data_IF_936393800248
#
_entry.id   IF_936393800248
#
_cell.length_a   1.000
_cell.length_b   1.000
_cell.length_c   1.000
_cell.angle_alpha   90.00
_cell.angle_beta   90.00
_cell.angle_gamma   90.00
#
_symmetry.space_group_name_H-M   'P 1'
#
loop_
_entity.id
_entity.type
_entity.pdbx_description
1 polymer ?
#
# COMPACT_ATOMS: atom_id res chain seq x y z
N UNK A 1 -10.97 -10.90 3.17
CA UNK A 1 -10.22 -9.21 2.74
C UNK A 1 -10.54 -8.18 3.42
N UNK A 2 -9.44 -7.20 3.57
CA UNK A 2 -10.09 -5.84 4.45
C UNK A 2 -9.51 -4.79 3.87
N UNK A 3 -10.27 -3.64 3.94
CA UNK A 3 -10.07 -2.42 3.13
C UNK A 3 -9.59 -1.40 4.29
N UNK A 4 -8.75 -0.70 4.07
CA UNK A 4 -8.00 0.56 4.82
C UNK A 4 -8.30 1.87 4.09
N UNK A 5 -9.15 2.52 4.60
CA UNK A 5 -8.92 3.89 4.27
C UNK A 5 -7.88 4.74 5.11
N UNK A 6 -6.71 5.13 3.87
CA UNK A 6 -5.45 5.89 4.37
C UNK A 6 -5.20 6.35 3.26
N UNK A 7 -4.08 7.95 3.59
CA UNK A 7 -3.50 7.85 4.88
C UNK A 7 -4.76 8.64 5.97
N UNK A 8 -4.31 9.29 6.76
CA UNK A 8 -5.30 10.46 7.73
C UNK A 8 -5.64 11.50 7.03
N UNK A 9 -7.13 11.62 6.76
CA UNK A 9 -7.61 12.48 6.09
C UNK A 9 -8.77 11.78 4.65
N UNK A 10 -8.16 10.48 4.75
CA UNK A 10 -9.05 9.41 3.44
C UNK A 10 -10.30 8.80 4.06
N UNK A 11 -11.41 9.35 3.73
CA UNK A 11 -13.06 8.44 3.85
C UNK A 11 -13.24 8.80 5.51
N UNK A 12 -13.06 7.78 6.19
CA UNK A 12 -13.29 7.73 7.30
C UNK A 12 -12.21 8.22 8.42
N UNK A 13 -11.06 7.25 7.88
CA UNK A 13 -9.77 7.72 8.70
C UNK A 13 -9.65 9.41 8.45
N UNK A 14 -9.70 9.77 9.95
CA UNK A 14 -9.76 11.15 10.81
C UNK A 14 -8.66 11.42 11.51
N UNK A 15 -7.76 12.59 12.05
CA UNK A 15 -6.72 12.77 13.13
C UNK A 15 -6.37 13.87 12.84
N UNK A 16 -5.95 14.49 13.78
CA UNK A 16 -5.18 15.48 13.82
C UNK A 16 -3.74 16.00 12.82
N UNK A 17 -3.35 15.15 12.30
CA UNK A 17 -1.97 14.74 11.23
C UNK A 17 -2.54 14.49 10.03
N UNK A 18 -2.48 14.81 9.30
CA UNK A 18 -2.38 14.47 7.95
C UNK A 18 -1.23 14.18 7.30
N UNK A 19 -0.89 13.09 7.21
CA UNK A 19 0.20 12.55 6.17
C UNK A 19 0.01 12.41 5.00
N UNK A 20 0.83 13.34 4.18
CA UNK A 20 0.78 13.60 2.27
C UNK A 20 2.28 12.96 2.09
N UNK A 21 2.70 12.49 2.38
CA UNK A 21 4.07 11.69 1.95
C UNK A 21 3.73 9.90 2.53
N UNK A 22 4.25 9.48 1.23
CA UNK A 22 4.02 7.85 1.35
C UNK A 22 4.36 6.88 2.42
N UNK A 23 6.08 8.08 2.34
CA UNK A 23 6.77 6.81 3.84
C UNK A 23 6.51 6.91 4.94
N UNK A 24 5.81 8.44 5.26
CA UNK A 24 5.35 8.12 6.53
C UNK A 24 3.92 7.81 6.99
N UNK A 25 3.06 7.33 5.50
CA UNK A 25 1.69 6.77 5.68
C UNK A 25 1.97 5.09 5.72
N UNK A 26 3.42 4.47 5.27
CA UNK A 26 4.05 3.11 5.43
C UNK A 26 4.27 3.19 6.74
N UNK A 27 4.40 3.51 7.60
CA UNK A 27 4.27 3.67 9.32
C UNK A 27 2.93 3.52 9.77
N UNK A 28 2.25 4.43 10.22
CA UNK A 28 0.48 4.55 9.86
C UNK A 28 -0.30 2.88 8.78
N UNK A 29 0.45 2.37 8.44
CA UNK A 29 -0.35 1.61 7.59
C UNK A 29 0.28 0.22 8.50
N UNK A 30 1.48 -0.12 9.10
CA UNK A 30 2.38 -1.08 9.68
C UNK A 30 1.41 -1.25 11.11
N UNK A 31 1.62 0.00 11.72
CA UNK A 31 1.25 0.28 12.84
C UNK A 31 -0.65 0.24 12.76
N UNK A 32 -1.07 0.36 12.08
CA UNK A 32 -2.93 -0.26 11.60
C UNK A 32 -2.58 -1.69 12.04
N UNK A 33 -2.09 -2.21 10.65
CA UNK A 33 -2.33 -4.00 10.90
C UNK A 33 -1.67 -4.60 12.02
N UNK A 34 -0.70 -3.81 12.77
CA UNK A 34 -0.13 -4.17 14.39
C UNK A 34 -1.60 -4.68 15.32
N UNK A 35 -1.94 -3.43 15.28
CA UNK A 35 -3.50 -2.80 16.15
C UNK A 35 -4.31 -3.79 15.45
N UNK A 36 -4.72 -4.12 14.23
CA UNK A 36 -5.55 -5.04 13.65
C UNK A 36 -5.66 -6.46 13.75
N UNK A 37 -4.19 -7.06 14.07
CA UNK A 37 -3.93 -8.77 14.78
C UNK A 37 -3.79 -8.62 16.05
N UNK A 38 -3.62 -7.19 16.82
CA UNK A 38 -3.83 -7.27 18.32
C UNK A 38 -5.51 -7.34 18.70
N UNK A 39 -6.30 -6.85 17.76
CA UNK A 39 -7.70 -7.05 18.32
C UNK A 39 -8.53 -8.20 17.34
N UNK A 40 -7.51 -8.63 16.49
CA UNK A 40 -7.90 -9.86 15.62
C UNK A 40 -6.86 -10.99 15.56
N UNK A 41 -6.42 -11.56 16.89
CA UNK A 41 -5.39 -12.34 17.08
C UNK A 41 -5.16 -13.76 15.87
N UNK A 42 -6.54 -13.88 15.97
CA UNK A 42 -6.71 -15.68 14.25
C UNK A 42 -6.25 -14.69 13.42
N UNK A 43 -5.99 -13.74 12.57
CA UNK A 43 -5.05 -13.79 11.68
C UNK A 43 -4.07 -13.17 11.57
N UNK A 44 -3.15 -12.94 12.60
CA UNK A 44 -1.78 -12.66 12.77
C UNK A 44 -0.83 -13.96 11.84
N UNK A 45 -1.28 -15.35 11.98
CA UNK A 45 -0.14 -15.96 11.28
C UNK A 45 -1.20 -16.73 10.33
N UNK A 46 -2.09 -16.06 9.02
CA UNK A 46 -2.17 -15.94 7.83
C UNK A 46 -1.39 -16.07 6.89
N UNK A 47 -0.95 -16.00 5.70
CA UNK A 47 -0.55 -15.02 4.59
C UNK A 47 -1.04 -13.89 4.37
N UNK A 48 -0.32 -12.86 4.39
CA UNK A 48 -0.48 -11.06 4.26
C UNK A 48 -0.67 -10.95 2.76
N UNK A 49 -1.24 -10.21 1.92
CA UNK A 49 -1.12 -10.23 1.18
C UNK A 49 -2.12 -8.47 0.35
N UNK A 50 -0.60 -7.88 -0.54
CA UNK A 50 -1.04 -6.50 -0.18
C UNK A 50 -1.62 -6.07 -2.10
N UNK A 51 -2.78 -5.59 -2.02
CA UNK A 51 -3.17 -5.30 -3.49
C UNK A 51 -3.72 -3.96 -3.08
N UNK A 52 -3.68 -3.55 -4.49
CA UNK A 52 -4.39 -2.32 -4.68
C UNK A 52 -3.95 -1.33 -6.63
N UNK A 53 -4.75 -0.30 -6.23
CA UNK A 53 -4.72 0.08 -7.71
C UNK A 53 -4.36 1.76 -7.83
N UNK A 54 -3.77 2.11 -9.12
CA UNK A 54 -3.74 3.51 -9.32
C UNK A 54 -2.52 4.18 -8.46
N UNK A 55 -2.82 4.72 -7.69
CA UNK A 55 -1.75 6.05 -6.68
C UNK A 55 -1.05 4.48 -5.94
N UNK A 56 -2.06 3.39 -5.12
CA UNK A 56 -1.35 2.19 -4.90
C UNK A 56 0.09 2.07 -5.48
N UNK A 57 0.18 2.45 -6.46
CA UNK A 57 1.56 1.78 -7.25
C UNK A 57 2.81 2.52 -6.89
N UNK A 58 2.75 3.60 -5.77
CA UNK A 58 3.28 4.11 -4.69
C UNK A 58 3.69 3.75 -3.84
N UNK A 59 2.02 3.56 -3.07
CA UNK A 59 2.13 2.92 -1.45
C UNK A 59 2.40 1.64 -1.11
N UNK A 60 1.91 0.33 -2.21
CA UNK A 60 2.34 -0.92 -2.58
C UNK A 60 4.04 -0.98 -2.16
N UNK A 61 4.50 -1.14 -2.84
CA UNK A 61 6.21 -1.30 -2.72
C UNK A 61 7.24 -0.58 -1.55
N UNK A 62 6.10 0.73 -1.36
CA UNK A 62 6.77 1.28 -0.38
C UNK A 62 7.06 0.97 1.54
N UNK A 63 5.22 0.13 0.99
CA UNK A 63 4.51 -0.33 2.35
C UNK A 63 5.18 -1.89 2.57
N UNK A 64 5.34 -2.17 1.08
CA UNK A 64 5.41 -3.96 1.74
C UNK A 64 7.39 -3.81 2.00
N UNK A 65 8.42 -2.70 1.32
CA UNK A 65 9.36 -2.52 1.50
C UNK A 65 9.61 -2.43 3.43
N UNK A 66 8.48 -1.47 3.74
CA UNK A 66 8.79 -1.05 5.29
C UNK A 66 8.31 -2.34 6.35
N UNK A 67 7.45 -2.97 5.75
CA UNK A 67 7.23 -4.68 6.20
C UNK A 67 8.48 -5.26 6.09
N UNK A 68 8.88 -6.13 5.20
CA UNK A 68 9.70 -6.73 4.98
C UNK A 68 11.35 -6.12 5.91
N UNK A 69 11.16 -4.99 6.42
CA UNK A 69 12.85 -4.57 7.01
C UNK A 69 12.18 -4.44 8.14
N UNK A 70 11.22 -4.20 8.52
CA UNK A 70 10.63 -4.61 10.57
C UNK A 70 10.38 -6.19 10.70
N UNK A 71 10.00 -6.93 9.55
CA UNK A 71 10.06 -8.13 10.10
C UNK A 71 11.21 -8.68 10.34
N UNK A 72 12.55 -8.36 9.44
CA UNK A 72 13.90 -8.51 9.85
C UNK A 72 14.90 -7.96 11.28
N UNK A 73 13.50 -7.40 12.05
CA UNK A 73 14.51 -6.49 13.37
C UNK A 73 13.22 -7.19 14.05
N UNK A 74 11.95 -7.42 13.87
CA UNK A 74 10.92 -7.57 15.08
C UNK A 74 10.95 -9.20 15.55
N UNK A 75 11.00 -9.53 16.72
CA UNK A 75 10.59 -10.77 17.05
C UNK A 75 9.22 -10.97 17.27
N UNK A 76 8.23 -10.39 17.98
CA UNK A 76 6.92 -10.11 18.09
C UNK A 76 6.10 -9.27 17.21
N UNK A 77 6.40 -8.65 15.75
CA UNK A 77 5.71 -7.79 15.17
C UNK A 77 5.68 -8.32 14.13
N UNK A 78 5.78 -9.36 13.60
CA UNK A 78 6.20 -9.83 11.90
C UNK A 78 4.78 -9.94 11.69
N UNK A 79 4.57 -9.37 10.24
CA UNK A 79 3.52 -9.17 9.28
C UNK A 79 4.24 -10.54 8.20
N UNK A 80 3.85 -11.47 8.20
CA UNK A 80 3.82 -12.78 7.32
C UNK A 80 3.25 -12.26 5.77
N UNK A 81 3.85 -11.31 4.84
CA UNK A 81 3.35 -11.08 3.65
C UNK A 81 4.54 -11.52 2.96
N UNK A 82 3.39 -12.30 1.88
CA UNK A 82 3.63 -13.30 0.81
C UNK A 82 3.20 -12.75 -0.67
N UNK A 83 2.55 -11.81 -0.89
CA UNK A 83 2.17 -11.39 -2.32
C UNK A 83 1.74 -9.76 -1.94
N UNK A 84 2.61 -9.26 -3.06
CA UNK A 84 1.97 -8.14 -3.18
C UNK A 84 1.30 -7.51 -5.03
N UNK A 85 0.13 -7.39 -5.54
CA UNK A 85 -0.12 -6.90 -6.60
C UNK A 85 -1.00 -5.62 -6.69
N UNK A 86 -0.29 -5.15 -8.12
CA UNK A 86 -0.23 -4.05 -8.53
C UNK A 86 -1.50 -3.82 -9.87
N UNK A 87 -2.73 -3.25 -9.65
CA UNK A 87 -3.46 -2.76 -10.69
C UNK A 87 -3.06 -1.45 -11.16
N UNK A 88 -3.20 -1.49 -12.60
CA UNK A 88 -2.66 -0.22 -13.46
C UNK A 88 -2.21 0.74 -12.47
N UNK A 89 -1.15 0.71 -11.80
CA UNK A 89 -0.32 1.25 -10.77
C UNK A 89 0.12 2.57 -11.18
N UNK A 90 0.81 3.56 -10.37
CA UNK A 90 1.26 4.84 -11.11
C UNK A 90 2.93 4.15 -10.07
N UNK A 91 3.58 3.66 -10.96
CA UNK A 91 5.02 2.99 -10.22
C UNK A 91 5.76 4.23 -10.57
N UNK A 92 6.65 4.54 -11.72
CA UNK A 92 7.75 5.16 -12.46
C UNK A 92 6.79 6.09 -13.46
N UNK A 93 6.20 7.45 -13.15
CA UNK A 93 6.17 8.36 -13.70
C UNK A 93 7.30 8.74 -15.18
N UNK A 94 7.83 8.39 -14.81
CA UNK A 94 8.99 8.80 -15.94
C UNK A 94 9.08 7.92 -17.20
N UNK A 95 8.70 6.84 -16.97
CA UNK A 95 7.81 5.92 -17.81
C UNK A 95 7.34 6.13 -18.39
N UNK A 96 5.86 6.13 -17.36
CA UNK A 96 4.40 5.77 -18.26
C UNK A 96 4.12 7.05 -18.85
N UNK A 97 4.53 8.81 -18.20
CA UNK A 97 4.34 9.29 -19.10
C UNK A 97 4.31 9.72 -20.98
N UNK A 98 5.83 9.36 -21.09
CA UNK A 98 6.15 8.91 -22.34
C UNK A 98 5.28 8.02 -23.28
N UNK A 99 4.58 7.70 -22.66
CA UNK A 99 3.31 5.94 -23.22
C UNK A 99 2.12 7.30 -22.95
N UNK A 100 1.82 8.04 -22.34
CA UNK A 100 0.56 8.52 -22.54
C UNK A 100 -0.37 9.25 -23.47
N UNK A 101 0.91 9.80 -24.59
CA UNK A 101 0.32 10.54 -26.31
C UNK A 101 0.07 9.20 -26.77
N UNK A 102 1.33 8.15 -26.93
CA UNK A 102 0.54 7.22 -27.69
C UNK A 102 -0.54 6.64 -27.39
N UNK A 103 -0.89 5.90 -26.25
CA UNK A 103 -2.02 5.50 -25.90
C UNK A 103 -3.56 6.30 -25.85
N UNK A 104 -3.13 7.46 -26.10
CA UNK A 104 -4.44 8.64 -26.39
C UNK A 104 -4.51 8.32 -27.92
N UNK A 105 -3.61 8.51 -28.82
CA UNK A 105 -3.83 8.10 -30.09
C UNK A 105 -4.07 7.10 -30.73
N UNK A 106 -4.00 6.01 -30.16
CA UNK A 106 -3.65 4.47 -30.35
C UNK A 106 -4.57 4.00 -29.86
N UNK A 107 -5.78 4.19 -28.98
CA UNK A 107 -7.01 4.32 -28.17
C UNK A 107 -8.11 4.87 -29.12
N UNK A 108 -7.79 5.56 -30.15
CA UNK A 108 -8.92 5.52 -31.40
C UNK A 108 -9.05 4.79 -32.51
N UNK A 109 -8.42 3.84 -32.58
CA UNK A 109 -8.16 2.92 -33.65
C UNK A 109 -10.07 2.23 -33.89
N UNK A 110 -10.92 3.37 -34.74
CA UNK A 110 -12.03 2.11 -35.42
C UNK A 110 -11.08 1.99 -37.14
#
# INVERSE_FOLDING_TARGET
>A
MLFIDQPSGVGYSYGSKIDSQVETSAVAFYEAIQLFYEAFPKYSQLPFHLFGESFAGRYIPIFADYIVKRNLEAVDRFIPIQSVGIGNGWINPLIQLKYAAQMACESNCK
#
